data_IF_784339718531
#
_entry.id   IF_784339718531
#
_cell.length_a   1.000
_cell.length_b   1.000
_cell.length_c   1.000
_cell.angle_alpha   90.00
_cell.angle_beta   90.00
_cell.angle_gamma   90.00
#
_symmetry.space_group_name_H-M   'P 1'
#
loop_
_entity.id
_entity.type
_entity.pdbx_description
1 polymer ?
#
# COMPACT_ATOMS: atom_id res chain seq x y z
N UNK A 1 19.69 -4.22 0.45
CA UNK A 1 20.27 -3.48 1.32
C UNK A 1 21.78 -3.83 1.52
N UNK A 2 22.32 -5.26 1.97
CA UNK A 2 23.69 -5.83 2.35
C UNK A 2 24.58 -6.03 1.44
N UNK A 3 24.50 -5.94 0.51
CA UNK A 3 25.07 -6.02 -0.67
C UNK A 3 25.71 -4.50 -1.29
N UNK A 4 24.84 -3.37 -1.13
CA UNK A 4 25.16 -1.95 -1.59
C UNK A 4 25.51 -1.01 -0.84
N UNK A 5 25.36 -1.73 0.83
CA UNK A 5 25.55 -0.56 1.83
C UNK A 5 26.66 -0.61 2.52
N UNK A 6 27.36 -1.82 2.77
CA UNK A 6 28.64 -2.81 3.66
C UNK A 6 30.04 -1.76 2.86
N UNK A 7 30.02 -0.92 1.73
CA UNK A 7 30.92 -0.41 1.62
C UNK A 7 30.75 1.18 1.88
N UNK A 8 30.34 1.39 2.12
CA UNK A 8 30.41 3.14 2.54
C UNK A 8 29.80 3.95 3.75
N UNK A 9 30.61 4.35 4.31
CA UNK A 9 30.46 5.06 5.32
C UNK A 9 28.93 6.58 5.33
N UNK A 10 28.20 6.29 6.25
CA UNK A 10 26.71 7.16 6.10
C UNK A 10 27.09 8.83 5.82
N UNK A 11 26.71 8.99 5.13
CA UNK A 11 27.07 10.50 5.06
C UNK A 11 26.20 11.29 5.79
N UNK A 12 24.89 10.94 6.18
CA UNK A 12 24.07 11.47 7.24
C UNK A 12 23.36 10.81 7.92
N UNK A 13 22.76 11.25 9.15
CA UNK A 13 22.34 9.83 9.95
C UNK A 13 20.47 10.02 9.85
N UNK A 14 19.83 9.29 9.56
CA UNK A 14 18.32 8.96 9.44
C UNK A 14 17.52 10.27 10.12
N UNK A 15 17.76 10.08 10.94
CA UNK A 15 17.11 11.51 11.68
C UNK A 15 17.53 12.89 11.17
N UNK A 16 18.55 12.97 10.79
CA UNK A 16 18.77 14.46 10.38
C UNK A 16 17.98 14.91 8.92
N UNK A 17 16.93 13.90 8.07
CA UNK A 17 16.55 13.97 6.72
C UNK A 17 15.08 13.43 6.61
N UNK A 18 14.57 14.14 5.57
CA UNK A 18 13.34 14.29 5.37
C UNK A 18 13.16 12.88 4.24
N UNK A 19 12.84 12.07 4.39
CA UNK A 19 12.41 11.20 3.77
C UNK A 19 10.74 11.47 2.45
N UNK A 20 11.55 10.97 1.37
CA UNK A 20 10.03 11.24 0.51
C UNK A 20 9.44 10.07 0.03
N UNK A 21 8.32 10.01 -0.38
CA UNK A 21 7.89 8.60 -1.19
C UNK A 21 8.52 7.99 -1.96
N UNK A 22 9.54 7.26 -2.19
CA UNK A 22 10.47 6.03 -2.77
C UNK A 22 10.05 6.47 -4.77
N UNK A 23 8.77 6.59 -5.04
CA UNK A 23 8.42 6.83 -6.27
C UNK A 23 7.52 8.14 -6.49
N UNK A 24 7.94 9.35 -6.54
CA UNK A 24 7.06 10.49 -6.24
C UNK A 24 6.09 10.24 -6.83
N UNK A 25 6.11 10.27 -8.37
CA UNK A 25 4.88 10.13 -9.17
C UNK A 25 5.26 9.15 -10.13
N UNK A 26 4.64 8.19 -9.87
CA UNK A 26 4.41 6.62 -10.67
C UNK A 26 3.61 6.75 -11.78
N UNK A 27 3.64 6.29 -12.75
CA UNK A 27 2.89 5.96 -13.90
C UNK A 27 1.68 6.02 -13.45
N UNK A 28 1.81 4.61 -13.34
CA UNK A 28 0.18 4.09 -12.55
C UNK A 28 0.52 3.64 -11.08
N UNK A 29 -0.63 3.64 -10.31
CA UNK A 29 -0.82 3.24 -9.19
C UNK A 29 -2.10 2.09 -9.22
N UNK A 30 -1.65 1.05 -8.92
CA UNK A 30 -2.72 0.05 -9.44
C UNK A 30 -3.08 -0.87 -7.52
N UNK A 31 -4.60 -0.83 -7.35
CA UNK A 31 -4.78 -1.29 -6.00
C UNK A 31 -5.78 -2.58 -6.23
N UNK A 32 -5.51 -3.29 -5.55
CA UNK A 32 -6.42 -5.05 -5.69
C UNK A 32 -7.46 -5.30 -4.74
N UNK A 33 -8.61 -5.39 -4.47
CA UNK A 33 -9.28 -5.41 -3.88
C UNK A 33 -9.60 -7.08 -2.79
N UNK A 34 -9.79 -6.95 -1.82
CA UNK A 34 -10.47 -7.98 -0.83
C UNK A 34 -8.83 -9.03 -1.48
N UNK A 35 -7.92 -9.06 -1.54
CA UNK A 35 -7.23 -10.01 -1.47
C UNK A 35 -6.40 -10.61 -0.58
N UNK A 36 -6.84 -10.76 0.56
CA UNK A 36 -6.56 -11.19 1.63
C UNK A 36 -7.70 -12.43 2.16
N UNK A 37 -7.18 -13.42 2.51
CA UNK A 37 -7.79 -14.43 3.17
C UNK A 37 -8.48 -14.14 4.25
N UNK A 38 -7.67 -13.77 5.46
CA UNK A 38 -8.30 -13.27 6.29
C UNK A 38 -9.28 -12.10 6.49
N UNK A 39 -9.20 -11.29 5.70
CA UNK A 39 -10.16 -10.29 5.37
C UNK A 39 -11.12 -10.53 4.55
N UNK A 40 -11.40 -11.40 4.05
CA UNK A 40 -12.41 -12.39 3.32
C UNK A 40 -13.15 -13.25 4.20
N UNK A 41 -12.84 -13.91 5.48
CA UNK A 41 -13.06 -14.08 6.56
C UNK A 41 -13.90 -13.72 7.21
N UNK A 42 -13.51 -12.47 7.75
CA UNK A 42 -13.78 -11.00 8.53
C UNK A 42 -15.36 -10.71 7.53
N UNK A 43 -15.14 -10.25 6.34
CA UNK A 43 -16.28 -10.05 5.61
C UNK A 43 -17.45 -10.90 5.81
N UNK A 44 -17.48 -11.85 5.83
CA UNK A 44 -18.42 -12.99 5.39
C UNK A 44 -18.47 -12.85 3.76
N UNK A 45 -17.78 -12.72 3.00
CA UNK A 45 -17.64 -12.34 1.53
C UNK A 45 -17.53 -13.89 0.98
N UNK A 46 -18.20 -14.56 -0.04
CA UNK A 46 -17.12 -15.52 -0.96
C UNK A 46 -16.21 -14.94 -1.07
N UNK A 47 -14.83 -15.56 -1.39
CA UNK A 47 -13.41 -15.23 -1.71
C UNK A 47 -13.92 -14.64 -3.25
N UNK A 48 -13.13 -13.50 -4.02
CA UNK A 48 -13.56 -13.17 -5.03
C UNK A 48 -12.98 -14.58 -6.21
N UNK A 49 -13.65 -14.33 -7.25
CA UNK A 49 -13.26 -15.16 -8.01
C UNK A 49 -12.20 -14.82 -9.15
N UNK A 50 -12.18 -13.65 -9.23
CA UNK A 50 -11.33 -12.95 -10.55
C UNK A 50 -10.61 -11.46 -9.23
N UNK A 51 -9.49 -10.93 -10.01
CA UNK A 51 -9.06 -9.79 -9.34
C UNK A 51 -9.94 -8.82 -9.70
N UNK A 52 -9.89 -7.87 -8.22
CA UNK A 52 -10.56 -6.70 -8.20
C UNK A 52 -9.59 -5.37 -8.51
N UNK A 53 -9.21 -5.08 -9.45
CA UNK A 53 -8.09 -3.66 -9.85
C UNK A 53 -9.03 -2.60 -9.76
N UNK A 54 -8.28 -1.90 -9.06
CA UNK A 54 -8.94 -0.10 -9.43
C UNK A 54 -7.16 0.80 -9.22
N UNK A 55 -7.63 2.03 -9.61
CA UNK A 55 -6.82 2.64 -10.12
C UNK A 55 -6.42 3.89 -8.73
N UNK A 56 -5.34 3.75 -8.18
CA UNK A 56 -5.21 5.15 -7.53
C UNK A 56 -4.55 6.36 -8.69
N UNK A 57 -4.83 7.97 -8.22
CA UNK A 57 -4.17 8.84 -8.78
C UNK A 57 -2.49 9.25 -8.34
N UNK A 58 -1.65 9.36 -9.56
CA UNK A 58 -0.47 9.98 -8.59
C UNK A 58 -0.09 11.08 -8.16
N UNK A 59 -1.53 11.98 -7.43
CA UNK A 59 -1.41 12.38 -6.89
C UNK A 59 -1.83 12.02 -5.08
N UNK A 60 -2.39 11.30 -5.23
CA UNK A 60 -2.35 10.82 -3.87
C UNK A 60 -1.42 10.24 -2.98
N UNK A 61 0.16 10.19 -3.44
CA UNK A 61 1.08 9.79 -3.65
C UNK A 61 1.66 10.59 -2.08
N UNK A 62 2.27 10.01 -1.11
CA UNK A 62 2.53 10.86 0.00
C UNK A 62 3.43 10.35 0.72
N UNK A 63 4.37 11.14 1.67
CA UNK A 63 5.88 10.57 2.03
C UNK A 63 5.51 9.37 3.01
N UNK A 64 6.24 8.77 3.43
CA UNK A 64 6.35 7.42 4.73
C UNK A 64 6.28 8.08 6.12
N UNK A 65 6.46 9.69 6.17
CA UNK A 65 5.58 10.05 7.72
C UNK A 65 5.44 11.88 6.85
N UNK A 66 5.01 11.54 5.94
CA UNK A 66 3.83 12.96 5.53
C UNK A 66 2.58 12.83 6.16
N UNK A 67 1.53 14.15 5.99
CA UNK A 67 0.72 13.76 7.03
C UNK A 67 -0.63 12.94 6.05
N UNK A 68 -1.23 12.23 5.88
CA UNK A 68 -2.49 11.79 5.41
C UNK A 68 -3.90 12.97 5.78
N UNK A 69 -4.60 13.31 4.82
CA UNK A 69 -5.54 14.52 5.39
C UNK A 69 -6.88 13.93 4.71
N UNK A 70 -7.36 14.48 5.83
CA UNK A 70 -9.07 14.32 5.96
C UNK A 70 -9.53 15.28 5.32
N UNK A 71 -10.31 14.17 4.11
CA UNK A 71 -10.78 15.04 2.93
C UNK A 71 -12.47 16.29 4.17
N UNK A 72 -12.13 17.58 3.21
CA UNK A 72 -13.29 18.34 3.72
C UNK A 72 -14.95 17.76 3.50
N UNK A 73 -15.01 17.06 2.26
CA UNK A 73 -16.08 16.61 2.41
C UNK A 73 -16.23 14.90 2.56
N UNK A 74 -15.76 14.50 3.90
CA UNK A 74 -15.91 13.26 4.20
C UNK A 74 -15.01 13.10 5.91
N UNK A 75 -16.06 12.54 6.81
CA UNK A 75 -15.41 11.85 8.11
C UNK A 75 -15.17 10.06 7.73
N UNK A 76 -14.89 9.58 6.56
CA UNK A 76 -15.45 7.81 6.76
C UNK A 76 -13.68 7.85 6.45
N UNK A 77 -12.49 8.63 6.77
CA UNK A 77 -11.12 7.88 6.72
C UNK A 77 -10.54 6.72 7.16
N UNK A 78 -10.49 5.82 6.27
CA UNK A 78 -9.54 4.43 6.75
C UNK A 78 -8.27 4.05 6.05
N UNK A 79 -7.84 3.28 7.07
CA UNK A 79 -6.42 2.51 6.93
C UNK A 79 -6.49 1.21 6.16
N UNK A 80 -5.42 0.70 5.15
CA UNK A 80 -5.60 -0.60 5.08
C UNK A 80 -4.00 -0.28 4.69
N UNK A 81 -3.42 -1.27 5.68
CA UNK A 81 -1.91 -1.66 5.29
C UNK A 81 -2.05 -2.92 4.33
N UNK A 82 -0.92 -2.06 3.82
CA UNK A 82 -0.20 -2.97 2.17
C UNK A 82 0.54 -3.17 2.03
N UNK A 83 1.37 -4.48 1.46
CA UNK A 83 3.06 -4.31 0.83
C UNK A 83 1.90 -4.15 -0.55
N UNK A 84 3.19 -3.15 -1.26
CA UNK A 84 3.71 -2.82 -2.07
C UNK A 84 4.84 -2.98 -3.38
N UNK A 85 4.96 -3.14 -4.23
CA UNK A 85 6.07 -3.56 -5.38
C UNK A 85 5.92 -2.51 -5.99
N UNK A 86 7.26 -2.22 -6.63
CA UNK A 86 7.62 -1.77 -7.71
C UNK A 86 7.79 -2.66 -9.07
N UNK A 87 7.61 -2.04 -10.17
CA UNK A 87 7.85 -2.73 -11.17
C UNK A 87 8.93 -2.20 -11.31
N UNK A 88 10.30 -2.50 -12.06
CA UNK A 88 11.70 -2.38 -11.99
C UNK A 88 11.78 -3.01 -13.61
N UNK A 89 11.18 -3.57 -14.47
CA UNK A 89 11.44 -3.78 -16.03
C UNK A 89 9.95 -3.63 -16.62
N UNK A 90 9.99 -3.01 -17.85
CA UNK A 90 8.76 -2.70 -18.84
C UNK A 90 8.24 -4.29 -19.11
N UNK A 91 6.94 -4.98 -18.78
CA UNK A 91 6.25 -6.10 -18.84
C UNK A 91 4.94 -6.45 -19.61
N UNK A 92 5.05 -7.16 -20.11
CA UNK A 92 3.60 -7.69 -21.25
C UNK A 92 3.49 -8.74 -21.40
N UNK A 93 2.42 -9.64 -21.06
CA UNK A 93 2.25 -10.99 -21.20
C UNK A 93 2.93 -11.97 -20.67
N UNK A 94 3.20 -11.84 -19.08
CA UNK A 94 4.64 -12.05 -18.45
C UNK A 94 3.51 -13.69 -17.68
N UNK A 95 4.37 -14.79 -17.69
CA UNK A 95 4.16 -15.66 -16.99
C UNK A 95 4.20 -15.58 -15.66
N UNK A 96 3.75 -16.46 -14.87
CA UNK A 96 3.35 -15.99 -13.19
C UNK A 96 4.82 -16.14 -12.85
N UNK A 97 5.66 -17.83 -13.62
CA UNK A 97 6.70 -17.97 -13.26
C UNK A 97 7.97 -17.09 -13.60
N UNK A 98 7.88 -16.10 -14.06
CA UNK A 98 8.51 -15.34 -14.47
C UNK A 98 8.30 -13.74 -14.03
N UNK A 99 7.20 -13.75 -13.33
CA UNK A 99 6.66 -12.24 -13.05
C UNK A 99 8.04 -11.86 -12.01
N UNK A 100 8.91 -12.60 -10.93
CA UNK A 100 9.28 -12.08 -9.98
C UNK A 100 10.61 -11.14 -10.49
N UNK A 101 11.09 -11.63 -12.14
CA UNK A 101 12.22 -10.91 -12.65
C UNK A 101 11.91 -9.56 -12.83
N UNK A 102 10.59 -9.14 -12.69
CA UNK A 102 10.07 -7.61 -13.30
C UNK A 102 9.95 -7.06 -12.17
N UNK A 103 9.94 -7.26 -10.36
CA UNK A 103 9.99 -6.32 -9.83
C UNK A 103 11.13 -6.04 -9.01
N UNK A 104 11.27 -4.41 -9.12
CA UNK A 104 12.85 -4.14 -8.92
C UNK A 104 12.47 -4.30 -6.88
N UNK A 105 11.65 -4.15 -6.21
CA UNK A 105 11.51 -3.98 -4.54
C UNK A 105 10.09 -3.82 -4.14
N UNK A 106 10.07 -3.63 -2.93
CA UNK A 106 8.92 -4.02 -1.59
C UNK A 106 8.80 -2.72 -1.06
N UNK A 107 7.75 -1.96 -0.97
CA UNK A 107 7.72 -0.80 0.28
C UNK A 107 6.40 -1.61 1.31
N UNK A 108 6.61 -0.86 2.15
CA UNK A 108 5.29 -0.66 3.37
C UNK A 108 4.09 0.10 2.60
N UNK A 109 3.39 0.53 2.78
CA UNK A 109 2.08 1.21 1.82
C UNK A 109 0.66 1.19 2.88
N UNK A 110 0.23 2.40 2.79
CA UNK A 110 -1.31 2.46 3.07
C UNK A 110 -2.18 2.88 2.22
N UNK A 111 -3.13 2.21 2.00
CA UNK A 111 -4.19 2.41 1.01
C UNK A 111 -5.39 3.22 1.62
N UNK A 112 -5.10 4.61 1.75
CA UNK A 112 -6.26 5.19 2.68
C UNK A 112 -7.29 4.98 1.72
N UNK A 113 -8.28 5.40 2.47
CA UNK A 113 -9.31 5.33 1.82
C UNK A 113 -10.68 5.95 2.25
N UNK A 114 -11.65 6.79 1.64
CA UNK A 114 -12.84 7.72 2.34
C UNK A 114 -13.84 6.19 2.13
N UNK A 115 -14.21 6.08 2.61
CA UNK A 115 -15.51 4.58 2.34
C UNK A 115 -16.96 5.44 1.85
N UNK A 116 -17.20 6.43 2.65
CA UNK A 116 -18.44 7.07 1.63
C UNK A 116 -18.39 7.27 0.00
N UNK A 117 -16.69 7.93 -0.30
CA UNK A 117 -16.77 8.43 -1.56
C UNK A 117 -16.68 7.14 -2.31
N UNK A 118 -15.73 5.90 -1.50
CA UNK A 118 -15.77 4.70 -2.45
C UNK A 118 -16.69 3.79 -2.64
N UNK A 119 -17.61 3.76 -2.14
CA UNK A 119 -19.07 2.78 -1.86
C UNK A 119 -20.01 3.86 -2.61
N UNK A 120 -19.95 5.13 -2.99
CA UNK A 120 -20.92 6.31 -4.27
C UNK A 120 -20.87 5.60 -5.14
N UNK A 121 -20.77 5.05 -5.81
CA UNK A 121 -20.44 4.12 -7.45
C UNK A 121 -19.58 2.91 -7.09
N UNK A 122 -19.47 1.93 -8.42
CA UNK A 122 -19.31 0.76 -8.42
C UNK A 122 -17.71 0.99 -8.26
N UNK A 123 -17.76 1.81 -8.39
CA UNK A 123 -15.78 2.53 -9.08
C UNK A 123 -14.89 3.31 -8.21
N UNK A 124 -13.90 2.26 -7.17
CA UNK A 124 -13.27 2.59 -6.14
C UNK A 124 -12.50 3.82 -6.13
N UNK A 125 -12.26 4.24 -7.45
CA UNK A 125 -11.20 5.84 -7.63
C UNK A 125 -11.28 6.69 -6.87
N UNK A 126 -12.56 7.04 -6.81
CA UNK A 126 -12.82 8.35 -6.27
C UNK A 126 -12.53 8.90 -4.36
N UNK A 127 -12.88 7.70 -3.67
CA UNK A 127 -12.52 6.86 -2.59
C UNK A 127 -11.15 6.71 -2.05
N UNK A 128 -10.48 6.69 -3.24
CA UNK A 128 -9.02 5.81 -3.11
C UNK A 128 -8.09 6.57 -3.46
N UNK A 129 -8.33 8.09 -4.41
CA UNK A 129 -7.33 8.78 -4.83
C UNK A 129 -7.53 10.22 -4.20
N UNK A 130 -8.19 10.84 -3.35
CA UNK A 130 -7.68 11.67 -2.54
C UNK A 130 -6.25 12.55 -2.23
N UNK A 131 -6.25 13.48 -2.52
CA UNK A 131 -4.20 13.74 -2.22
C UNK A 131 -3.88 13.17 -0.74
N UNK A 132 -2.70 13.08 -0.69
CA UNK A 132 -2.05 12.21 0.95
C UNK A 132 -2.57 10.77 0.79
N UNK A 133 -3.55 10.12 0.38
CA UNK A 133 -4.27 8.99 0.36
C UNK A 133 -3.22 7.53 0.12
N UNK A 134 -1.86 7.65 -0.45
CA UNK A 134 -1.03 6.82 -1.39
C UNK A 134 0.52 6.86 -0.44
N UNK A 135 0.67 6.70 0.61
CA UNK A 135 1.67 6.84 1.12
C UNK A 135 2.30 5.63 1.39
N UNK A 136 3.89 5.27 1.03
CA UNK A 136 4.61 4.31 0.89
C UNK A 136 5.73 4.66 1.49
N UNK A 137 6.65 3.65 1.82
CA UNK A 137 8.08 3.69 1.76
C UNK A 137 8.37 2.85 3.03
N UNK A 138 9.13 2.95 3.97
CA UNK A 138 10.34 3.88 3.87
C UNK A 138 10.99 4.07 2.79
N UNK A 139 11.76 3.56 2.30
CA UNK A 139 12.35 2.76 0.90
C UNK A 139 12.20 2.07 0.31
N UNK A 140 12.66 1.67 -0.48
CA UNK A 140 12.27 0.32 -1.47
C UNK A 140 13.56 -0.60 -0.98
N UNK A 141 12.61 -1.93 -0.51
CA UNK A 141 13.73 -3.11 -0.52
C UNK A 141 14.01 -3.93 -1.65
N UNK A 142 15.04 -3.23 -2.31
CA UNK A 142 15.36 -4.62 -3.53
C UNK A 142 14.66 -6.36 -3.21
N UNK A 143 14.45 -6.72 -4.63
CA UNK A 143 13.99 -7.81 -4.73
C UNK A 143 14.95 -9.04 -3.71
N UNK A 144 16.20 -8.91 -4.27
CA UNK A 144 17.21 -9.70 -3.71
C UNK A 144 17.11 -9.49 -2.31
N UNK A 145 17.43 -8.89 -1.66
CA UNK A 145 17.31 -9.14 -0.32
C UNK A 145 16.12 -9.12 0.62
N UNK A 146 14.89 -9.68 -0.21
CA UNK A 146 13.70 -10.17 0.47
C UNK A 146 13.74 -11.76 -0.01
N UNK A 147 14.26 -12.52 1.02
CA UNK A 147 14.02 -14.16 0.78
C UNK A 147 12.41 -14.59 0.04
N UNK A 148 11.54 -14.66 0.81
CA UNK A 148 10.31 -15.02 0.39
C UNK A 148 9.33 -13.40 0.53
N UNK A 149 8.40 -12.66 -0.51
CA UNK A 149 7.98 -11.54 -0.11
C UNK A 149 6.42 -11.93 0.13
N UNK A 150 6.14 -13.17 0.23
CA UNK A 150 4.52 -13.91 0.54
C UNK A 150 5.42 -14.21 2.11
N UNK A 151 6.25 -14.28 2.87
CA UNK A 151 6.21 -14.62 4.26
C UNK A 151 6.33 -13.67 4.88
N UNK A 152 6.38 -12.03 4.88
CA UNK A 152 6.79 -11.07 5.70
C UNK A 152 5.28 -10.89 6.91
N UNK A 153 5.62 -10.71 7.86
CA UNK A 153 4.57 -10.53 9.00
C UNK A 153 4.08 -8.90 8.74
N UNK A 154 2.95 -8.61 8.27
CA UNK A 154 2.25 -7.14 8.04
C UNK A 154 1.43 -6.67 9.21
N UNK A 155 1.33 -5.89 9.74
CA UNK A 155 1.31 -5.26 11.18
C UNK A 155 0.81 -3.52 11.03
N UNK A 156 -0.79 -3.21 11.59
CA UNK A 156 -0.75 -1.48 11.48
C UNK A 156 -1.34 -1.56 12.66
N UNK A 157 -0.93 -0.18 13.07
CA UNK A 157 -1.34 0.60 14.29
C UNK A 157 -2.02 1.69 14.36
N UNK A 158 -3.24 2.10 14.84
CA UNK A 158 -3.83 3.40 15.13
C UNK A 158 -3.68 4.05 16.69
N UNK A 159 -2.65 5.51 17.06
CA UNK A 159 -2.04 5.71 18.02
C UNK A 159 -1.75 4.47 18.77
N UNK A 160 -0.88 3.67 18.29
CA UNK A 160 -0.35 2.47 19.22
C UNK A 160 -1.25 1.16 19.38
N UNK A 161 -2.54 1.73 18.83
CA UNK A 161 -2.98 0.31 18.91
C UNK A 161 -3.46 -0.52 17.94
N UNK A 162 -2.66 -1.80 18.18
CA UNK A 162 -2.47 -2.35 16.86
C UNK A 162 -4.12 -3.24 16.45
N UNK A 163 -4.45 -2.90 15.12
CA UNK A 163 -5.72 -2.42 14.34
C UNK A 163 -5.65 -3.76 13.26
N UNK A 164 -4.40 -3.60 12.52
CA UNK A 164 -4.58 -5.19 11.95
C UNK A 164 -3.08 -5.62 12.12
N UNK A 165 -3.28 -7.37 11.89
CA UNK A 165 -1.86 -8.21 12.02
C UNK A 165 -2.63 -9.53 10.95
N UNK A 166 -1.50 -9.47 10.05
CA UNK A 166 -1.44 -10.69 9.41
C UNK A 166 0.14 -11.01 8.57
N UNK A 167 0.13 -12.04 7.55
CA UNK A 167 1.55 -12.18 6.88
C UNK A 167 1.18 -12.16 5.58
N UNK A 168 2.11 -11.76 4.72
CA UNK A 168 1.18 -11.67 2.89
C UNK A 168 1.32 -13.26 2.57
N UNK A 169 1.52 -14.31 3.47
CA UNK A 169 1.58 -15.71 2.96
C UNK A 169 -0.24 -15.76 2.39
N UNK A 170 -0.83 -14.69 3.33
CA UNK A 170 -2.22 -14.95 3.02
C UNK A 170 -2.96 -14.10 1.78
N UNK A 171 -2.04 -13.64 1.20
CA UNK A 171 -2.44 -12.94 -0.26
C UNK A 171 -3.51 -14.18 -1.24
N UNK A 172 -4.21 -13.92 -1.43
CA UNK A 172 -5.52 -14.74 -2.50
C UNK A 172 -4.48 -15.13 -3.86
N UNK A 173 -4.72 -13.84 -4.12
CA UNK A 173 -3.48 -13.38 -5.58
C UNK A 173 -2.54 -12.69 -5.02
N UNK A 174 -1.52 -13.83 -4.93
CA UNK A 174 0.16 -12.94 -4.67
C UNK A 174 0.83 -12.40 -5.44
N UNK A 175 1.66 -11.51 -5.36
CA UNK A 175 2.60 -10.31 -6.35
C UNK A 175 2.52 -11.08 -7.76
N UNK A 176 3.16 -12.44 -7.55
CA UNK A 176 3.61 -13.04 -9.14
C UNK A 176 1.94 -13.34 -10.34
N UNK A 177 1.29 -13.73 -9.49
CA UNK A 177 -0.48 -13.79 -9.94
C UNK A 177 -0.98 -12.16 -10.30
N UNK A 178 -0.87 -11.37 -9.70
CA UNK A 178 -0.89 -10.00 -9.97
C UNK A 178 -0.39 -9.54 -11.38
N UNK A 179 0.93 -9.59 -11.24
CA UNK A 179 1.58 -9.02 -12.60
C UNK A 179 1.33 -10.10 -13.59
N UNK A 180 1.42 -11.32 -13.91
CA UNK A 180 0.46 -11.98 -14.92
C UNK A 180 -1.08 -11.55 -15.28
N UNK A 181 -1.48 -11.53 -14.16
CA UNK A 181 -3.01 -10.98 -14.76
C UNK A 181 -3.04 -9.57 -15.24
N UNK A 182 -2.32 -8.65 -14.73
CA UNK A 182 -2.10 -7.74 -15.08
C UNK A 182 -1.83 -7.03 -16.40
N UNK A 183 -0.29 -7.63 -16.95
CA UNK A 183 0.04 -7.69 -17.79
C UNK A 183 -0.07 -8.52 -18.97
N UNK A 184 -1.68 -8.87 -19.05
CA UNK A 184 -2.32 -9.68 -19.84
C UNK A 184 -3.21 -8.61 -20.56
N UNK A 185 -3.57 -7.61 -19.83
CA UNK A 185 -4.51 -6.25 -20.01
C UNK A 185 -3.54 -4.70 -20.37
N UNK A 186 -2.83 -4.79 -19.70
CA UNK A 186 -1.54 -3.69 -19.81
C UNK A 186 -0.31 -3.75 -19.96
N UNK A 187 0.20 -2.62 -20.64
CA UNK A 187 2.22 -2.85 -20.16
C UNK A 187 2.16 -2.44 -19.06
N UNK A 188 3.01 -3.06 -17.87
CA UNK A 188 3.51 -2.34 -16.88
C UNK A 188 4.91 -1.53 -17.29
N UNK A 189 5.19 -0.68 -16.67
CA UNK A 189 6.36 0.33 -17.05
C UNK A 189 7.34 0.20 -15.98
N UNK A 190 8.69 0.23 -15.67
CA UNK A 190 9.23 0.71 -14.33
C UNK A 190 8.94 2.31 -14.19
N UNK A 191 8.92 2.00 -12.26
CA UNK A 191 8.70 2.51 -11.83
C UNK A 191 6.62 2.67 -11.27
N UNK A 192 6.07 1.93 -11.94
CA UNK A 192 4.50 1.90 -11.73
C UNK A 192 4.38 1.07 -10.27
N UNK A 193 3.64 1.62 -9.45
CA UNK A 193 3.53 0.68 -8.22
C UNK A 193 2.15 -0.06 -7.78
N UNK A 194 2.17 -1.25 -7.39
CA UNK A 194 1.14 -1.95 -7.01
C UNK A 194 0.86 -2.14 -5.71
N UNK A 195 0.08 -1.39 -5.41
CA UNK A 195 -0.79 -1.97 -3.73
C UNK A 195 -2.13 -3.16 -3.80
N UNK A 196 -1.06 -4.45 -2.77
CA UNK A 196 -1.14 -5.86 -2.96
C UNK A 196 -2.63 -6.58 -2.59
N UNK A 197 -3.24 -5.22 -1.79
CA UNK A 197 -4.39 -5.56 -1.30
C UNK A 197 -3.90 -5.99 0.63
N UNK A 198 -5.34 -5.60 1.34
CA UNK A 198 -4.99 -5.16 2.76
C UNK A 198 -5.92 -6.46 3.59
N UNK A 199 -5.26 -6.79 4.53
CA UNK A 199 -5.59 -8.19 5.60
C UNK A 199 -7.04 -7.17 6.61
N UNK A 200 -7.87 -8.58 7.19
CA UNK A 200 -8.80 -8.20 8.03
C UNK A 200 -8.60 -6.71 8.90
N UNK A 201 -9.00 -5.90 10.09
CA UNK A 201 -9.15 -4.80 10.90
C UNK A 201 -8.79 -3.85 10.08
N UNK A 202 -9.54 -3.64 9.34
CA UNK A 202 -9.87 -1.89 8.49
C UNK A 202 -10.87 -1.80 9.26
N UNK A 203 -10.69 -0.33 9.56
CA UNK A 203 -11.31 0.41 10.26
C UNK A 203 -12.92 0.59 10.46
N UNK A 204 -13.77 0.51 8.74
CA UNK A 204 -14.81 0.33 8.28
C UNK A 204 -15.21 -0.94 8.81
N UNK A 205 -14.47 -2.08 8.91
CA UNK A 205 -15.32 -3.14 9.43
C UNK A 205 -15.41 -3.76 11.23
N UNK A 206 -15.22 -2.62 11.88
CA UNK A 206 -15.24 -2.61 13.34
C UNK A 206 -16.24 -2.47 13.19
N UNK A 207 -17.61 -2.89 14.39
CA UNK A 207 -18.78 -2.62 15.06
C UNK A 207 -18.91 -1.96 16.30
N UNK A 208 -19.12 -0.80 16.38
CA UNK A 208 -18.86 0.19 15.29
C UNK A 208 -18.09 0.57 14.52
N UNK A 209 -18.17 1.23 13.54
CA UNK A 209 -16.86 1.48 12.40
C UNK A 209 -15.89 2.84 13.43
N UNK A 210 -14.79 2.77 12.59
CA UNK A 210 -13.82 3.50 13.80
C UNK A 210 -12.83 3.70 12.78
N UNK A 211 -13.43 5.17 12.12
CA UNK A 211 -12.68 6.00 11.21
C UNK A 211 -11.79 6.66 11.82
N UNK A 212 -10.75 7.17 11.02
CA UNK A 212 -9.55 7.66 11.90
C UNK A 212 -9.98 9.38 11.75
N UNK A 213 -9.60 9.83 12.70
CA UNK A 213 -9.66 10.98 13.24
C UNK A 213 -8.42 12.28 13.17
N UNK A 214 -8.57 13.24 13.33
CA UNK A 214 -7.48 14.20 12.95
C UNK A 214 -6.58 14.30 14.55
N UNK A 215 -5.57 14.15 14.25
CA UNK A 215 -4.45 14.08 15.53
C UNK A 215 -4.45 12.29 15.94
N UNK A 216 -4.57 11.38 14.93
CA UNK A 216 -4.41 9.81 14.86
C UNK A 216 -3.49 9.90 13.80
N UNK A 217 -2.43 8.42 14.44
CA UNK A 217 -0.96 8.40 13.95
C UNK A 217 -0.92 6.96 13.40
N UNK A 218 -0.87 7.10 12.32
CA UNK A 218 -1.51 5.23 11.65
C UNK A 218 0.27 5.39 10.87
N UNK A 219 0.73 3.69 11.67
CA UNK A 219 1.65 3.31 11.23
C UNK A 219 1.93 1.66 10.76
N UNK A 220 1.98 1.86 9.35
CA UNK A 220 2.18 0.20 9.01
C UNK A 220 3.28 -0.19 8.59
N UNK A 221 3.89 -1.18 9.36
CA UNK A 221 4.81 -2.19 9.22
C UNK A 221 5.08 -3.36 8.92
N UNK A 222 6.17 -3.74 7.78
CA UNK A 222 6.48 -5.09 7.89
C UNK A 222 7.75 -5.73 7.38
N UNK A 223 7.76 -6.43 8.26
CA UNK A 223 9.34 -7.49 9.43
C UNK A 223 10.02 -7.34 7.11
N UNK A 224 11.15 -6.73 7.72
CA UNK A 224 12.63 -6.89 6.54
C UNK A 224 12.41 -5.69 5.80
N UNK A 225 11.09 -4.73 5.60
CA UNK A 225 11.39 -3.65 4.66
C UNK A 225 11.30 -2.36 5.83
N UNK A 226 10.55 -2.15 6.41
CA UNK A 226 10.12 -1.49 7.76
C UNK A 226 8.98 -1.01 7.93
N UNK A 227 8.90 0.44 8.46
CA UNK A 227 7.42 0.82 8.13
C UNK A 227 7.23 2.49 8.07
N UNK A 228 6.35 2.71 7.50
CA UNK A 228 5.14 3.88 7.33
C UNK A 228 4.85 4.36 8.88
N UNK A 229 4.93 5.67 8.96
CA UNK A 229 3.79 6.51 9.83
C UNK A 229 3.59 7.88 9.70
N UNK A 230 2.48 7.99 9.63
CA UNK A 230 1.75 9.16 9.14
C UNK A 230 0.77 9.50 10.10
N UNK A 231 0.64 11.09 10.26
CA UNK A 231 -0.10 11.75 11.30
C UNK A 231 -1.57 12.08 10.50
N UNK A 232 -2.35 11.94 10.87
CA UNK A 232 -3.83 12.04 10.27
C UNK A 232 -4.14 13.98 10.31
N UNK A 233 -4.37 14.96 9.97
CA UNK A 233 -5.35 15.84 9.71
C UNK A 233 -6.20 16.36 8.98
N UNK A 234 -6.95 17.69 9.23
CA UNK A 234 -7.71 18.01 8.38
C UNK A 234 -7.59 18.62 7.48
N UNK A 235 -7.59 18.30 6.13
CA UNK A 235 -7.53 19.36 4.79
C UNK A 235 -7.56 20.55 4.90
N UNK A 236 -6.99 21.35 4.62
CA UNK A 236 -6.74 22.80 4.41
C UNK A 236 -6.92 23.19 3.01
N UNK A 237 -7.94 24.48 3.05
CA UNK A 237 -8.00 25.00 1.25
C UNK A 237 -6.48 25.35 0.65
N UNK A 238 -6.26 24.99 -0.08
CA UNK A 238 -5.49 25.58 -0.94
C UNK A 238 -6.04 26.76 -1.93
N UNK A 239 -5.42 27.50 -2.39
CA UNK A 239 -5.38 28.52 -2.78
C UNK A 239 -5.00 28.20 -4.38
#
# INVERSE_FOLDING_TARGET
>A
MARLVTRVRADVRLDGVTLLAPVPRPGKILGIGLNYADHVAESKMEPPTDQLWFAKMPTAVTGPFSAIEIPMVSDALDYEAELAFIIGRRCRHVSKSDAHKFIFGYCAANDVSVRDWQFRTTQFLLGKSFDTHAPFGPWIVTADDINDPHELPIRCFVNGELRQKSNTRNLIFNCYAQIEHLSKVMTLEPGDVIFTGTPGGVGWGHKPPRPLRSGDRVRVEIDGIGAIENLVRTETKSH
#
